data_IF_130121261894
#
_entry.id   IF_130121261894
#
_cell.length_a   1.000
_cell.length_b   1.000
_cell.length_c   1.000
_cell.angle_alpha   90.00
_cell.angle_beta   90.00
_cell.angle_gamma   90.00
#
_symmetry.space_group_name_H-M   'P 1'
#
loop_
_entity.id
_entity.type
_entity.pdbx_description
1 polymer ?
#
# COMPACT_ATOMS: atom_id res chain seq x y z
N UNK A 1 6.90 3.29 -43.37
CA UNK A 1 5.97 4.33 -43.06
C UNK A 1 5.78 4.26 -41.27
N UNK A 2 6.58 5.09 -40.73
CA UNK A 2 6.38 5.33 -39.18
C UNK A 2 5.24 5.87 -38.56
N UNK A 3 4.67 5.16 -37.68
CA UNK A 3 3.89 6.45 -36.42
C UNK A 3 4.33 5.50 -35.20
N UNK A 4 5.73 6.15 -35.18
CA UNK A 4 5.99 6.26 -33.60
C UNK A 4 5.15 7.14 -32.73
N UNK A 5 4.08 6.27 -32.28
CA UNK A 5 3.30 7.21 -30.95
C UNK A 5 3.94 7.53 -29.64
N UNK A 6 4.85 8.62 -30.01
CA UNK A 6 5.36 9.30 -28.56
C UNK A 6 4.34 9.79 -27.78
N UNK A 7 3.67 8.82 -27.15
CA UNK A 7 2.89 9.57 -25.21
C UNK A 7 3.80 9.98 -24.77
N UNK A 8 3.76 10.95 -24.64
CA UNK A 8 4.54 11.91 -23.15
C UNK A 8 4.53 11.41 -22.06
N UNK A 9 5.51 10.71 -21.54
CA UNK A 9 5.44 10.73 -19.61
C UNK A 9 3.72 11.45 -19.08
N UNK A 10 2.92 11.17 -18.23
CA UNK A 10 2.06 11.65 -17.62
C UNK A 10 2.10 11.27 -15.85
N UNK A 11 3.37 11.93 -15.72
CA UNK A 11 2.69 11.63 -13.75
C UNK A 11 1.64 12.16 -13.45
N UNK A 12 0.76 11.14 -13.43
CA UNK A 12 -0.38 11.25 -12.84
C UNK A 12 -1.25 10.20 -12.51
N UNK A 13 -1.51 9.55 -11.15
CA UNK A 13 -2.41 8.32 -11.24
C UNK A 13 -3.34 9.19 -11.10
N UNK A 14 -3.87 9.73 -12.56
CA UNK A 14 -5.31 9.33 -13.04
C UNK A 14 -5.68 7.51 -13.15
N UNK A 15 -6.43 7.15 -12.06
CA UNK A 15 -7.13 5.61 -12.15
C UNK A 15 -7.73 5.76 -13.28
N UNK A 16 -6.99 5.40 -15.03
CA UNK A 16 -8.41 5.36 -15.97
C UNK A 16 -9.27 4.77 -16.13
N UNK A 17 -10.75 5.13 -15.93
CA UNK A 17 -11.88 4.92 -15.41
C UNK A 17 -11.84 3.27 -15.39
N UNK A 18 -12.50 3.16 -14.64
CA UNK A 18 -12.24 1.51 -13.95
C UNK A 18 -13.25 1.09 -15.37
N UNK A 19 -12.39 0.23 -16.11
CA UNK A 19 -13.02 -0.19 -17.03
C UNK A 19 -14.42 -1.16 -16.97
N UNK A 20 -15.22 -0.63 -17.95
CA UNK A 20 -16.71 -1.07 -17.58
C UNK A 20 -17.13 -2.47 -17.85
N UNK A 21 -15.90 -3.39 -18.08
CA UNK A 21 -15.86 -4.69 -18.17
C UNK A 21 -14.85 -5.40 -17.44
N UNK A 22 -14.16 -3.95 -16.33
CA UNK A 22 -13.54 -5.02 -15.14
C UNK A 22 -14.09 -5.57 -14.40
N UNK A 23 -13.58 -7.55 -14.28
CA UNK A 23 -13.97 -8.36 -13.38
C UNK A 23 -13.01 -8.61 -12.20
N UNK A 24 -13.52 -9.15 -11.36
CA UNK A 24 -12.76 -9.57 -10.40
C UNK A 24 -12.25 -11.34 -10.84
N UNK A 25 -10.93 -10.87 -10.54
CA UNK A 25 -9.90 -12.08 -11.27
C UNK A 25 -10.92 -13.71 -9.84
N UNK A 26 -11.60 -14.47 -11.36
CA UNK A 26 -11.89 -15.87 -10.44
C UNK A 26 -10.82 -16.33 -9.55
N UNK A 27 -9.38 -16.50 -10.23
CA UNK A 27 -8.56 -17.31 -9.39
C UNK A 27 -7.56 -16.09 -8.80
N UNK A 28 -8.00 -15.62 -7.58
CA UNK A 28 -6.70 -14.49 -7.18
C UNK A 28 -6.27 -15.16 -5.92
N UNK A 29 -4.84 -14.52 -6.45
CA UNK A 29 -3.76 -14.90 -5.12
C UNK A 29 -3.51 -13.89 -3.84
N UNK A 30 -3.68 -14.58 -3.31
CA UNK A 30 -2.77 -14.18 -1.71
C UNK A 30 -1.64 -13.50 -2.14
N UNK A 31 -1.41 -11.56 -2.46
CA UNK A 31 -0.19 -11.30 -2.37
C UNK A 31 0.49 -10.53 -1.25
N UNK A 32 -0.63 -10.13 0.02
CA UNK A 32 -0.36 -10.12 0.93
C UNK A 32 -0.92 -10.28 2.21
N UNK A 33 0.13 -10.89 3.37
CA UNK A 33 -0.43 -11.72 4.58
C UNK A 33 -1.01 -13.26 4.76
N UNK A 34 -2.31 -13.98 4.55
CA UNK A 34 -2.32 -15.40 4.18
C UNK A 34 -1.69 -16.24 5.67
N UNK A 35 -1.11 -15.87 6.81
CA UNK A 35 -0.55 -16.49 7.67
C UNK A 35 -1.48 -16.39 8.62
N UNK A 36 -2.62 -15.82 8.74
CA UNK A 36 -3.58 -15.96 10.02
C UNK A 36 -3.28 -14.30 10.82
N UNK A 37 -4.32 -14.38 11.83
CA UNK A 37 -4.22 -12.68 11.72
C UNK A 37 -2.23 -12.78 13.15
N UNK A 38 -2.24 -11.20 13.10
CA UNK A 38 -1.21 -11.23 14.05
C UNK A 38 0.07 -10.03 13.42
N UNK A 39 1.18 -9.99 14.26
CA UNK A 39 2.14 -9.05 13.78
C UNK A 39 3.11 -9.51 13.47
N UNK A 40 3.38 -10.56 13.08
CA UNK A 40 4.67 -10.70 12.45
C UNK A 40 4.46 -10.17 10.83
N UNK A 41 6.20 -10.66 10.44
CA UNK A 41 5.66 -9.52 9.06
C UNK A 41 5.17 -10.55 7.89
N UNK A 42 4.97 -12.00 8.18
CA UNK A 42 4.08 -12.22 6.98
C UNK A 42 2.25 -12.46 7.42
N UNK A 43 2.09 -11.67 8.54
CA UNK A 43 1.03 -11.45 9.00
C UNK A 43 0.23 -10.41 8.95
N UNK A 44 -0.90 -10.04 9.32
CA UNK A 44 -1.70 -8.89 8.90
C UNK A 44 -2.97 -8.53 10.31
N UNK A 45 -3.34 -7.53 10.80
CA UNK A 45 -4.08 -7.05 11.34
C UNK A 45 -5.08 -6.55 10.98
N UNK A 46 -6.40 -6.84 10.64
CA UNK A 46 -6.91 -5.59 9.62
C UNK A 46 -6.35 -4.55 8.72
N UNK A 47 -6.23 -5.04 7.80
CA UNK A 47 -5.31 -4.26 6.79
C UNK A 47 -6.19 -3.44 6.07
N UNK A 48 -5.98 -2.40 6.32
CA UNK A 48 -7.52 -1.10 5.40
C UNK A 48 -6.98 -0.89 4.04
N UNK A 49 -6.43 0.63 4.21
CA UNK A 49 -6.22 0.84 2.80
C UNK A 49 -4.90 0.13 2.12
N UNK A 50 -4.38 0.57 0.95
CA UNK A 50 -3.18 0.15 0.53
C UNK A 50 -2.88 0.74 -0.92
N UNK A 51 -1.66 0.81 -1.64
CA UNK A 51 -1.50 1.46 -2.60
C UNK A 51 -0.23 0.01 -3.18
N UNK A 52 -0.46 0.39 -4.51
CA UNK A 52 0.35 -0.81 -5.29
C UNK A 52 1.36 0.14 -6.33
N UNK A 53 2.53 0.59 -6.80
CA UNK A 53 3.62 1.35 -7.24
C UNK A 53 3.45 -0.04 -8.84
N UNK A 54 4.12 0.47 -10.04
CA UNK A 54 4.62 0.13 -11.01
C UNK A 54 5.26 -1.13 -11.10
N UNK A 55 5.94 -1.40 -10.52
CA UNK A 55 7.30 -2.24 -9.39
C UNK A 55 6.49 -3.92 -9.05
N UNK A 56 4.87 -3.24 -8.89
CA UNK A 56 4.31 -4.39 -8.10
C UNK A 56 4.50 -4.30 -6.62
N UNK A 57 5.61 -3.65 -5.91
CA UNK A 57 4.82 -3.28 -5.02
C UNK A 57 3.54 -2.72 -4.23
N UNK A 58 3.60 -3.62 -3.13
CA UNK A 58 2.41 -3.63 -2.34
C UNK A 58 2.30 -2.86 -1.04
N UNK A 59 2.12 -1.82 -0.85
CA UNK A 59 2.18 -0.76 0.68
C UNK A 59 0.81 -1.04 0.99
N UNK A 60 0.63 -1.20 2.40
CA UNK A 60 -0.58 -1.97 3.24
C UNK A 60 -0.26 -0.85 4.51
N UNK A 61 -1.40 -0.38 4.57
CA UNK A 61 -1.95 0.30 6.35
C UNK A 61 -2.60 -1.02 6.92
N UNK A 62 -1.18 -1.49 7.78
CA UNK A 62 -2.09 -2.95 8.58
C UNK A 62 -2.34 -2.00 10.40
N UNK A 63 -3.98 -1.83 10.44
CA UNK A 63 -4.40 -0.39 11.35
C UNK A 63 -4.24 -1.27 12.35
N UNK A 64 -4.53 -2.37 13.04
CA UNK A 64 -4.18 -2.89 14.10
C UNK A 64 -3.01 -3.28 14.49
N UNK A 65 -2.14 -3.56 13.87
CA UNK A 65 -0.67 -3.69 14.06
C UNK A 65 0.07 -1.86 13.83
N UNK A 66 -0.65 -0.97 13.68
CA UNK A 66 -0.05 0.76 13.96
C UNK A 66 1.28 0.96 13.27
N UNK A 67 1.41 0.33 11.77
CA UNK A 67 2.33 -0.04 11.01
C UNK A 67 1.83 0.45 9.33
N UNK A 68 2.85 0.71 8.63
CA UNK A 68 2.74 0.68 6.94
C UNK A 68 3.67 -0.38 6.64
N UNK A 69 3.27 -1.80 6.52
CA UNK A 69 3.94 -2.42 5.85
C UNK A 69 3.98 -2.77 4.02
N UNK A 70 5.51 -3.14 3.81
CA UNK A 70 5.42 -3.35 1.98
C UNK A 70 5.73 -5.03 1.70
N UNK A 71 5.25 -5.39 0.59
CA UNK A 71 4.88 -6.68 0.49
C UNK A 71 5.67 -6.44 -0.85
N UNK A 72 6.79 -7.33 -1.63
CA UNK A 72 6.42 -7.38 -3.17
C UNK A 72 5.90 -8.32 -3.51
N UNK A 73 5.28 -8.40 -4.55
CA UNK A 73 4.93 -9.75 -5.04
C UNK A 73 5.90 -10.64 -5.58
N UNK A 74 4.97 -11.83 -4.71
CA UNK A 74 6.00 -13.31 -4.26
C UNK A 74 6.95 -13.29 -3.28
N UNK A 75 6.81 -12.45 -2.71
CA UNK A 75 7.56 -12.44 -1.27
C UNK A 75 6.96 -13.07 -0.20
N UNK A 76 7.20 -13.88 0.87
CA UNK A 76 6.65 -14.73 1.75
C UNK A 76 6.61 -13.85 2.99
N UNK A 77 6.82 -12.69 3.55
CA UNK A 77 6.75 -12.00 4.45
C UNK A 77 7.25 -10.16 3.70
N UNK A 78 6.38 -9.16 4.64
CA UNK A 78 6.98 -8.00 4.29
C UNK A 78 8.30 -6.98 5.04
N UNK A 79 8.00 -5.92 4.69
CA UNK A 79 8.80 -5.28 5.58
C UNK A 79 8.07 -3.72 5.79
N UNK A 80 8.42 -3.35 7.47
CA UNK A 80 7.99 -2.34 8.17
C UNK A 80 8.33 -1.29 7.28
N UNK A 81 7.70 -0.12 6.88
CA UNK A 81 8.37 0.74 6.24
C UNK A 81 8.33 2.25 7.08
N UNK A 82 7.38 2.05 8.05
CA UNK A 82 6.52 3.28 9.29
C UNK A 82 6.00 2.65 10.17
N UNK A 83 5.76 3.47 11.41
CA UNK A 83 5.27 2.82 12.26
C UNK A 83 5.89 1.33 12.88
N UNK A 84 4.97 0.78 13.62
CA UNK A 84 5.79 -0.41 14.24
C UNK A 84 6.01 -0.19 15.55
N UNK A 85 6.53 0.61 16.08
CA UNK A 85 7.31 1.20 17.45
C UNK A 85 5.58 1.08 18.61
N UNK A 86 4.88 0.09 18.55
CA UNK A 86 3.54 0.46 19.06
C UNK A 86 2.86 1.50 18.88
N UNK A 87 1.74 1.71 18.97
CA UNK A 87 0.73 3.03 18.95
C UNK A 87 1.02 3.99 19.68
N UNK A 88 0.89 5.14 18.70
CA UNK A 88 1.35 6.60 19.83
C UNK A 88 1.29 8.02 18.79
N UNK A 89 1.50 9.68 18.92
CA UNK A 89 1.51 9.63 18.12
C UNK A 89 3.07 10.70 18.02
N UNK A 90 3.98 9.62 18.09
CA UNK A 90 5.52 10.31 18.14
C UNK A 90 5.68 10.15 16.57
N UNK A 91 7.38 10.86 15.98
CA UNK A 91 7.25 10.78 14.89
C UNK A 91 7.55 9.30 14.50
N UNK A 92 7.51 7.90 14.93
CA UNK A 92 7.78 6.92 14.90
C UNK A 92 6.83 6.39 15.22
N UNK A 93 5.87 6.82 14.99
CA UNK A 93 4.39 5.94 15.58
C UNK A 93 3.28 6.33 15.08
N UNK A 94 2.56 5.65 14.31
CA UNK A 94 0.98 5.35 14.30
C UNK A 94 0.19 5.17 15.20
N UNK A 95 -0.91 5.61 14.82
CA UNK A 95 -2.05 5.07 15.58
C UNK A 95 -3.49 4.68 14.81
N UNK A 96 -3.99 3.38 14.03
CA UNK A 96 -5.17 3.25 13.06
C UNK A 96 -4.58 3.87 12.10
N UNK A 97 -3.51 3.75 11.37
CA UNK A 97 -3.47 4.10 10.10
C UNK A 97 -4.41 3.60 9.15
N UNK A 98 -5.07 4.26 8.43
CA UNK A 98 -6.59 3.66 7.53
C UNK A 98 -6.06 3.50 6.03
N UNK A 99 -4.85 4.66 5.60
CA UNK A 99 -4.59 4.68 3.92
C UNK A 99 -3.17 4.76 3.86
N UNK A 100 -2.43 4.67 2.58
CA UNK A 100 -1.58 5.29 2.70
C UNK A 100 -1.31 5.53 0.87
N UNK A 101 -0.45 6.43 0.46
CA UNK A 101 0.12 6.61 -0.89
C UNK A 101 1.26 6.83 -0.78
N UNK A 102 2.06 6.24 -1.86
CA UNK A 102 3.45 6.80 -2.29
C UNK A 102 3.43 8.10 -3.49
N UNK A 103 3.90 9.19 -3.36
CA UNK A 103 4.38 10.31 -4.14
C UNK A 103 5.48 10.04 -4.62
N UNK A 104 5.64 9.35 -6.33
CA UNK A 104 6.78 9.44 -6.79
C UNK A 104 7.52 10.56 -7.81
N UNK A 105 6.92 11.55 -6.98
CA UNK A 105 7.61 13.13 -7.59
C UNK A 105 8.46 12.79 -6.54
N UNK A 106 7.90 13.10 -5.11
CA UNK A 106 8.93 13.38 -4.14
C UNK A 106 9.78 11.95 -3.09
N UNK A 107 9.42 11.29 -3.81
CA UNK A 107 9.82 10.09 -2.90
C UNK A 107 9.42 9.65 -1.60
N UNK A 108 8.21 9.98 -1.29
CA UNK A 108 7.39 10.41 -0.07
C UNK A 108 6.03 9.39 0.00
N UNK A 109 6.36 8.65 1.19
CA UNK A 109 5.09 7.67 2.01
C UNK A 109 4.06 8.94 2.86
N UNK A 110 2.79 9.14 1.98
CA UNK A 110 1.32 9.91 2.81
C UNK A 110 0.66 9.13 3.77
N UNK A 111 0.10 9.32 4.83
CA UNK A 111 -0.41 7.85 5.45
C UNK A 111 -1.22 9.19 6.34
N UNK A 112 -2.64 8.53 5.96
CA UNK A 112 -3.45 8.74 6.61
C UNK A 112 -3.57 7.99 8.11
N UNK A 113 -3.38 8.83 9.18
CA UNK A 113 -2.81 8.31 10.53
C UNK A 113 -4.21 8.77 11.64
N UNK A 114 -5.21 8.02 11.05
CA UNK A 114 -6.49 8.43 11.80
C UNK A 114 -6.52 8.81 13.27
N UNK A 115 -5.71 7.98 13.92
CA UNK A 115 -6.27 7.57 15.50
C UNK A 115 -5.31 9.14 16.41
N UNK A 116 -4.18 9.58 14.69
CA UNK A 116 -3.63 10.83 15.23
C UNK A 116 -4.15 12.33 14.79
N UNK A 117 -5.48 12.35 14.06
CA UNK A 117 -5.94 13.04 13.25
C UNK A 117 -4.58 13.65 12.21
N UNK A 118 -4.16 12.93 12.02
CA UNK A 118 -2.76 13.31 10.65
C UNK A 118 -2.87 12.77 9.62
N UNK A 119 -2.13 13.58 8.35
CA UNK A 119 -1.70 13.15 7.13
C UNK A 119 0.05 13.19 7.35
#
# INVERSE_FOLDING_TARGET
MELALLFLRAPSYIIPNIPVDARWAQNGTTVAGGHGWGNANNQLNNPNGLFVDDDQTVVIADWLNHRIIQWKVGDTSGQVVAGGNGPGNRLDQLNQPTDVLIDKETDSLIICDWGNRRV
#
